data_IF_742394244046
#
_entry.id   IF_742394244046
#
_cell.length_a   1.000
_cell.length_b   1.000
_cell.length_c   1.000
_cell.angle_alpha   90.00
_cell.angle_beta   90.00
_cell.angle_gamma   90.00
#
_symmetry.space_group_name_H-M   'P 1'
#
loop_
_entity.id
_entity.type
_entity.pdbx_description
1 polymer ?
#
# COMPACT_ATOMS: atom_id res chain seq x y z
N UNK A 1 22.52 -50.07 -20.16
CA UNK A 1 22.91 -48.75 -19.82
C UNK A 1 22.43 -48.21 -18.78
N UNK A 2 22.58 -48.84 -17.39
CA UNK A 2 21.91 -48.16 -16.43
C UNK A 2 22.44 -46.75 -15.84
N UNK A 3 21.27 -45.68 -15.71
CA UNK A 3 21.81 -44.63 -15.35
C UNK A 3 20.88 -44.71 -13.96
N UNK A 4 22.05 -45.19 -12.26
CA UNK A 4 22.19 -44.54 -11.74
C UNK A 4 21.43 -43.71 -10.95
N UNK A 5 19.95 -43.36 -10.92
CA UNK A 5 19.85 -42.01 -10.54
C UNK A 5 20.35 -41.49 -8.84
N UNK A 6 21.07 -41.62 -8.46
CA UNK A 6 21.34 -40.75 -6.99
C UNK A 6 20.32 -39.29 -6.65
N UNK A 7 19.58 -39.69 -6.21
CA UNK A 7 18.33 -39.07 -5.59
C UNK A 7 18.98 -38.60 -3.42
N UNK A 8 19.71 -37.77 -4.14
CA UNK A 8 20.60 -37.31 -2.54
C UNK A 8 19.71 -36.60 -2.07
N UNK A 9 18.36 -36.69 -1.78
CA UNK A 9 17.83 -35.59 -1.28
C UNK A 9 18.10 -35.17 0.00
N UNK A 10 19.15 -33.97 0.09
CA UNK A 10 19.56 -32.83 0.78
C UNK A 10 18.46 -32.13 1.26
N UNK A 11 17.32 -32.59 1.51
CA UNK A 11 16.62 -31.21 2.35
C UNK A 11 17.54 -30.27 3.35
N UNK A 12 18.04 -29.35 2.84
CA UNK A 12 18.59 -28.55 3.96
C UNK A 12 17.81 -27.77 4.67
N UNK A 13 17.87 -27.85 6.04
CA UNK A 13 16.81 -26.95 6.91
C UNK A 13 16.36 -25.72 6.29
N UNK A 14 14.97 -25.16 6.05
CA UNK A 14 14.58 -24.03 6.06
C UNK A 14 15.24 -22.84 6.66
N UNK A 15 16.76 -22.52 6.84
CA UNK A 15 16.74 -21.63 7.38
C UNK A 15 16.31 -20.26 7.07
N UNK A 16 15.61 -20.16 7.25
CA UNK A 16 14.30 -18.67 6.91
C UNK A 16 14.90 -17.84 7.94
N UNK A 17 14.84 -16.78 7.45
CA UNK A 17 15.35 -15.43 8.37
C UNK A 17 14.70 -15.78 9.90
N UNK A 18 15.31 -15.49 10.88
CA UNK A 18 14.72 -15.95 12.29
C UNK A 18 14.31 -14.34 12.87
N UNK A 19 13.08 -14.14 12.26
CA UNK A 19 11.67 -13.75 12.31
C UNK A 19 11.12 -13.69 13.77
N UNK A 20 11.52 -14.87 14.41
CA UNK A 20 11.06 -15.15 15.73
C UNK A 20 11.11 -14.65 17.17
N UNK A 21 12.27 -13.81 17.45
CA UNK A 21 12.94 -13.24 18.17
C UNK A 21 11.91 -11.51 18.16
N UNK A 22 11.66 -11.36 17.18
CA UNK A 22 10.92 -9.85 17.19
C UNK A 22 9.22 -10.31 17.55
N UNK A 23 8.31 -11.32 17.03
CA UNK A 23 7.49 -11.98 17.33
C UNK A 23 7.36 -12.06 18.79
N UNK A 24 8.40 -13.49 19.21
CA UNK A 24 8.57 -13.60 20.78
C UNK A 24 8.16 -12.47 21.63
N UNK A 25 9.08 -11.17 21.38
CA UNK A 25 8.94 -9.80 22.17
C UNK A 25 7.97 -9.40 22.09
N UNK A 26 7.15 -9.70 21.21
CA UNK A 26 5.87 -8.62 21.27
C UNK A 26 4.21 -9.86 22.03
N UNK A 27 4.70 -11.67 21.61
CA UNK A 27 3.82 -12.03 21.90
C UNK A 27 4.00 -11.84 23.53
N UNK A 28 5.37 -11.76 24.10
CA UNK A 28 4.89 -11.62 26.01
C UNK A 28 4.77 -10.34 26.01
N UNK A 29 5.14 -9.16 25.71
CA UNK A 29 4.97 -8.01 26.32
C UNK A 29 3.64 -7.76 26.56
N UNK A 30 3.78 -6.82 27.47
CA UNK A 30 2.25 -5.99 27.95
C UNK A 30 2.61 -4.69 27.85
N UNK A 31 1.52 -4.15 27.32
CA UNK A 31 1.81 -2.47 27.14
C UNK A 31 1.72 -1.91 28.56
N UNK A 32 2.84 -1.08 28.90
CA UNK A 32 3.43 -0.58 30.12
C UNK A 32 1.86 0.54 31.21
N UNK A 33 1.11 0.65 29.95
CA UNK A 33 0.04 1.19 30.73
C UNK A 33 -1.51 0.27 30.22
N UNK A 34 -1.62 -0.49 31.34
CA UNK A 34 -2.60 -1.09 30.58
C UNK A 34 -3.87 -0.20 31.00
N UNK A 35 -5.25 -0.27 30.22
CA UNK A 35 -6.59 0.05 30.38
C UNK A 35 -7.01 -1.62 30.42
N UNK A 36 -7.53 -1.66 31.88
CA UNK A 36 -8.43 -2.76 31.98
C UNK A 36 -8.96 -3.45 31.26
N UNK A 37 -9.49 -3.28 29.82
CA UNK A 37 -10.50 -3.69 29.08
C UNK A 37 -10.04 -4.49 27.68
N UNK A 38 -9.79 -5.74 28.05
CA UNK A 38 -9.44 -6.57 26.22
C UNK A 38 -10.90 -6.49 25.23
N UNK A 39 -11.27 -5.14 24.90
CA UNK A 39 -12.33 -5.14 24.03
C UNK A 39 -11.66 -5.72 22.22
N UNK A 40 -13.07 -5.91 21.76
CA UNK A 40 -12.69 -5.83 20.67
C UNK A 40 -12.29 -4.87 19.69
N UNK A 41 -11.85 -4.91 18.89
CA UNK A 41 -11.56 -3.52 18.00
C UNK A 41 -12.73 -3.65 17.04
N UNK A 42 -13.33 -2.57 16.67
CA UNK A 42 -14.00 -2.35 16.13
C UNK A 42 -13.82 -1.87 14.73
N UNK A 43 -13.39 -2.14 13.47
CA UNK A 43 -13.42 -1.44 12.26
C UNK A 43 -13.75 -0.40 11.64
N UNK A 44 -14.83 -0.02 12.73
CA UNK A 44 -15.74 1.16 12.19
C UNK A 44 -15.70 2.24 13.72
N UNK A 45 -14.35 2.10 14.41
CA UNK A 45 -13.98 2.95 15.49
C UNK A 45 -14.49 4.29 16.12
N UNK A 46 -14.89 5.19 14.26
CA UNK A 46 -15.52 6.26 14.18
C UNK A 46 -16.65 6.02 15.04
N UNK A 47 -17.25 5.14 14.78
CA UNK A 47 -18.89 5.12 14.83
C UNK A 47 -19.24 5.46 16.76
N UNK A 48 -18.13 4.87 17.38
CA UNK A 48 -18.02 5.38 18.74
C UNK A 48 -18.47 6.88 19.31
N UNK A 49 -17.76 7.66 18.40
CA UNK A 49 -18.25 8.64 19.02
C UNK A 49 -19.37 9.74 18.73
N UNK A 50 -20.14 9.02 18.45
CA UNK A 50 -21.55 8.85 17.62
C UNK A 50 -21.96 10.19 16.59
N UNK A 51 -21.34 10.36 16.20
CA UNK A 51 -20.93 11.97 14.95
C UNK A 51 -21.56 11.26 13.86
N UNK A 52 -22.73 11.81 12.99
CA UNK A 52 -23.01 11.00 12.17
C UNK A 52 -22.76 11.74 10.98
N UNK A 53 -22.47 13.14 11.38
CA UNK A 53 -21.10 13.95 10.36
C UNK A 53 -20.25 13.42 10.16
N UNK A 54 -19.04 13.31 11.18
CA UNK A 54 -17.71 12.42 10.96
C UNK A 54 -17.84 10.77 10.35
N UNK A 55 -19.16 10.26 10.74
CA UNK A 55 -19.24 8.85 10.04
C UNK A 55 -19.26 9.19 8.40
N UNK A 56 -20.31 10.37 7.91
CA UNK A 56 -20.60 10.08 6.27
C UNK A 56 -19.50 10.81 6.20
N UNK A 57 -18.41 12.06 6.63
CA UNK A 57 -17.21 12.35 5.85
C UNK A 57 -16.46 10.97 5.42
N UNK A 58 -16.06 9.86 6.71
CA UNK A 58 -15.32 8.52 6.57
C UNK A 58 -15.81 7.53 5.49
N UNK A 59 -16.81 7.62 5.56
CA UNK A 59 -17.46 6.66 4.31
C UNK A 59 -17.28 7.01 3.32
N UNK A 60 -17.40 8.51 2.98
CA UNK A 60 -17.14 9.24 1.72
C UNK A 60 -15.74 9.07 1.12
N UNK A 61 -14.42 9.52 2.68
CA UNK A 61 -13.79 9.42 1.97
C UNK A 61 -13.16 7.91 1.48
N UNK A 62 -13.85 6.84 2.15
CA UNK A 62 -13.04 5.83 1.88
C UNK A 62 -13.54 4.95 0.42
N UNK A 63 -14.78 5.64 -0.19
CA UNK A 63 -15.08 5.70 -1.39
C UNK A 63 -14.54 6.31 -2.58
N UNK A 64 -14.13 7.33 -1.95
CA UNK A 64 -13.65 8.58 -2.79
C UNK A 64 -12.32 8.94 -2.83
N UNK A 65 -11.45 8.83 -2.09
CA UNK A 65 -10.42 9.10 -1.72
C UNK A 65 -9.46 8.62 -2.73
N UNK A 66 -8.05 9.25 -3.16
CA UNK A 66 -7.77 9.15 -4.56
C UNK A 66 -6.98 7.96 -4.04
N UNK A 67 -6.19 8.29 -2.93
CA UNK A 67 -4.94 7.26 -2.05
C UNK A 67 -5.66 6.02 -2.17
N UNK A 68 -6.49 5.56 -1.54
CA UNK A 68 -7.17 4.93 -1.41
C UNK A 68 -8.00 3.75 -2.72
N UNK A 69 -7.99 4.44 -4.14
CA UNK A 69 -8.37 4.03 -5.40
C UNK A 69 -7.10 3.63 -5.93
N UNK A 70 -5.92 4.64 -5.83
CA UNK A 70 -4.83 4.20 -6.23
C UNK A 70 -4.35 2.65 -5.74
N UNK A 71 -4.39 2.73 -4.45
CA UNK A 71 -4.18 1.44 -4.04
C UNK A 71 -5.24 0.12 -4.39
N UNK A 72 -6.01 0.24 -4.22
CA UNK A 72 -7.06 -0.55 -5.35
C UNK A 72 -6.16 -1.15 -6.62
N UNK A 73 -6.09 -0.09 -7.57
CA UNK A 73 -5.40 -0.64 -8.69
C UNK A 73 -3.97 -1.05 -8.34
N UNK A 74 -3.83 -0.55 -7.77
CA UNK A 74 -2.12 -1.39 -7.12
C UNK A 74 -2.24 -3.15 -7.19
N UNK A 75 -3.77 -3.29 -6.19
CA UNK A 75 -3.92 -4.60 -6.35
C UNK A 75 -4.16 -5.51 -7.21
N UNK A 76 -5.30 -4.36 -8.11
CA UNK A 76 -5.48 -5.29 -9.25
C UNK A 76 -4.33 -5.23 -10.48
N UNK A 77 -3.32 -4.65 -10.39
CA UNK A 77 -2.00 -4.77 -10.99
C UNK A 77 -1.27 -6.36 -10.66
N UNK A 78 -1.14 -5.90 -9.06
CA UNK A 78 -0.50 -7.20 -8.65
C UNK A 78 -1.12 -8.24 -8.98
N UNK A 79 -2.05 -8.52 -8.85
CA UNK A 79 -2.85 -9.82 -9.35
C UNK A 79 -3.07 -9.96 -10.38
N UNK A 80 -2.99 -9.39 -11.52
CA UNK A 80 -2.34 -9.46 -12.67
C UNK A 80 -1.12 -9.85 -12.69
N UNK A 81 -0.27 -9.39 -12.26
CA UNK A 81 0.97 -10.36 -12.00
C UNK A 81 0.92 -11.51 -11.77
N UNK A 82 0.38 -11.60 -10.60
CA UNK A 82 0.73 -13.26 -10.20
C UNK A 82 -0.36 -14.23 -11.33
N UNK A 83 -1.37 -13.38 -11.53
CA UNK A 83 -1.50 -14.33 -12.88
C UNK A 83 -0.70 -14.83 -14.47
N UNK A 84 -0.11 -13.57 -14.34
CA UNK A 84 1.08 -13.70 -15.44
C UNK A 84 2.24 -14.82 -15.01
N UNK A 85 2.81 -14.72 -13.71
CA UNK A 85 4.24 -15.91 -12.80
C UNK A 85 3.23 -17.43 -13.11
N UNK A 86 2.02 -17.49 -12.89
CA UNK A 86 1.50 -18.48 -12.39
C UNK A 86 1.11 -19.66 -14.02
N UNK A 87 0.54 -18.36 -14.98
CA UNK A 87 0.56 -19.28 -16.24
C UNK A 87 2.14 -19.78 -16.73
N UNK A 88 3.34 -19.47 -16.35
CA UNK A 88 4.41 -20.14 -16.76
C UNK A 88 4.42 -21.35 -16.37
N UNK A 89 3.67 -21.98 -15.41
CA UNK A 89 2.87 -23.71 -14.78
C UNK A 89 2.16 -24.35 -16.27
N UNK A 90 1.71 -23.25 -16.96
CA UNK A 90 1.03 -24.22 -18.35
C UNK A 90 1.44 -24.34 -18.93
N UNK A 91 1.07 -25.23 -20.12
CA UNK A 91 1.58 -25.19 -21.51
C UNK A 91 1.39 -23.03 -22.24
N UNK A 92 2.36 -23.15 -23.46
CA UNK A 92 2.19 -21.99 -24.49
C UNK A 92 1.80 -22.71 -25.49
N UNK A 93 0.25 -22.05 -26.41
CA UNK A 93 0.06 -22.37 -27.76
C UNK A 93 0.13 -21.56 -28.27
N UNK A 94 0.60 -21.33 -29.12
CA UNK A 94 0.66 -20.36 -30.50
C UNK A 94 0.26 -20.54 -32.02
N UNK A 95 0.10 -20.08 -32.60
CA UNK A 95 -0.74 -19.94 -34.13
C UNK A 95 0.82 -19.26 -34.66
N UNK A 96 1.50 -20.08 -35.71
CA UNK A 96 2.75 -19.18 -36.53
C UNK A 96 1.98 -19.46 -38.10
N UNK A 97 2.54 -18.34 -38.47
CA UNK A 97 2.18 -18.14 -40.04
C UNK A 97 3.74 -17.73 -40.79
N UNK A 98 4.28 -17.87 -41.44
CA UNK A 98 5.42 -17.71 -42.38
C UNK A 98 5.14 -17.79 -43.93
N UNK A 99 5.42 -16.88 -44.88
CA UNK A 99 5.51 -16.82 -45.90
C UNK A 99 6.79 -16.32 -46.56
N UNK A 100 7.60 -17.73 -47.08
CA UNK A 100 9.01 -16.85 -47.56
C UNK A 100 8.95 -17.08 -49.01
N UNK A 101 10.07 -16.16 -49.81
CA UNK A 101 10.27 -16.43 -51.20
C UNK A 101 11.63 -16.12 -51.52
N UNK A 102 12.38 -17.79 -51.60
CA UNK A 102 13.78 -17.10 -51.09
C UNK A 102 14.92 -17.40 -52.94
N UNK A 103 15.48 -16.47 -53.56
CA UNK A 103 16.02 -17.09 -54.51
C UNK A 103 17.57 -17.00 -54.97
N UNK A 104 18.06 -17.87 -55.41
CA UNK A 104 19.46 -18.42 -55.63
C UNK A 104 20.53 -17.47 -56.63
N UNK A 105 20.70 -16.66 -56.44
CA UNK A 105 21.46 -16.12 -57.73
C UNK A 105 22.75 -16.70 -58.29
N UNK A 106 21.97 -18.30 -58.34
CA UNK A 106 22.97 -19.01 -58.61
C UNK A 106 22.57 -19.16 -60.42
N UNK A 107 23.63 -19.67 -61.45
CA UNK A 107 23.64 -20.35 -62.59
C UNK A 107 22.77 -21.66 -62.35
N UNK A 108 21.62 -21.74 -63.18
CA UNK A 108 20.84 -23.06 -63.12
C UNK A 108 21.25 -24.68 -63.16
N UNK A 109 22.46 -24.62 -63.40
CA UNK A 109 23.43 -25.70 -63.38
C UNK A 109 23.38 -26.01 -61.50
N UNK A 110 23.55 -24.91 -61.32
CA UNK A 110 23.96 -25.15 -59.51
C UNK A 110 22.83 -25.04 -58.66
N UNK A 111 21.62 -24.53 -59.41
CA UNK A 111 20.05 -24.38 -58.26
C UNK A 111 20.07 -25.81 -57.78
N UNK A 112 20.53 -26.91 -58.27
CA UNK A 112 20.16 -28.42 -57.43
C UNK A 112 20.99 -28.49 -56.18
N UNK A 113 21.88 -28.02 -55.70
CA UNK A 113 22.50 -27.34 -54.48
C UNK A 113 21.67 -26.40 -53.84
N UNK A 114 21.37 -25.29 -54.22
CA UNK A 114 20.64 -24.13 -53.81
C UNK A 114 19.51 -23.54 -54.77
N UNK A 115 18.28 -24.31 -54.11
CA UNK A 115 17.31 -24.39 -55.24
C UNK A 115 16.66 -22.94 -55.00
N UNK A 116 15.69 -22.42 -55.96
CA UNK A 116 14.65 -21.22 -55.64
C UNK A 116 13.38 -21.57 -54.91
N UNK A 117 12.95 -21.27 -53.71
CA UNK A 117 12.33 -22.11 -52.83
C UNK A 117 10.99 -20.78 -52.43
N UNK A 118 9.58 -21.03 -52.83
CA UNK A 118 8.89 -20.54 -52.01
C UNK A 118 8.04 -21.28 -51.32
N UNK A 119 8.09 -20.68 -50.53
CA UNK A 119 6.98 -21.33 -49.20
C UNK A 119 6.34 -20.72 -48.06
N UNK A 120 4.62 -21.36 -47.99
CA UNK A 120 4.00 -20.66 -47.09
C UNK A 120 3.68 -21.30 -46.12
N UNK A 121 4.05 -21.67 -44.65
CA UNK A 121 4.16 -22.34 -43.61
C UNK A 121 2.95 -21.72 -42.57
N UNK A 122 2.42 -22.82 -41.78
CA UNK A 122 1.49 -22.67 -40.97
C UNK A 122 1.47 -23.66 -40.13
N UNK A 123 1.71 -23.32 -38.55
CA UNK A 123 2.31 -24.46 -37.53
C UNK A 123 1.47 -23.83 -36.46
N UNK A 124 1.12 -25.07 -35.67
CA UNK A 124 0.58 -24.73 -34.32
C UNK A 124 2.03 -25.09 -33.29
N UNK A 125 2.13 -24.25 -32.84
CA UNK A 125 3.63 -24.59 -31.54
C UNK A 125 3.32 -24.49 -30.31
N UNK A 126 3.25 -25.76 -29.38
CA UNK A 126 3.13 -25.72 -27.95
C UNK A 126 4.67 -25.72 -27.71
N UNK A 127 5.18 -25.23 -26.03
CA UNK A 127 6.26 -24.48 -25.61
C UNK A 127 5.54 -25.19 -23.85
N UNK A 128 6.26 -25.66 -23.31
CA UNK A 128 6.21 -25.82 -21.52
C UNK A 128 7.33 -26.05 -21.07
N UNK A 129 7.69 -25.60 -19.95
CA UNK A 129 8.86 -25.69 -19.33
C UNK A 129 7.99 -26.60 -18.20
N UNK A 130 8.68 -27.76 -17.95
CA UNK A 130 8.00 -28.65 -17.09
C UNK A 130 9.17 -28.47 -15.50
N UNK A 131 8.04 -27.66 -14.61
CA UNK A 131 8.43 -27.26 -13.56
C UNK A 131 9.10 -28.22 -12.49
N UNK A 132 9.92 -29.34 -12.87
CA UNK A 132 10.50 -30.26 -11.92
C UNK A 132 10.94 -30.32 -10.47
N UNK A 133 12.04 -29.01 -10.20
CA UNK A 133 12.27 -28.48 -9.33
C UNK A 133 11.83 -26.88 -8.64
N UNK A 134 10.75 -26.55 -9.08
CA UNK A 134 9.73 -25.60 -8.29
C UNK A 134 10.22 -24.33 -8.94
N UNK A 135 11.17 -23.87 -9.73
CA UNK A 135 11.57 -22.82 -10.22
C UNK A 135 10.35 -21.77 -10.59
N UNK A 136 9.32 -22.27 -11.43
CA UNK A 136 8.36 -21.43 -12.05
C UNK A 136 7.30 -21.57 -10.71
N UNK A 137 7.09 -22.53 -9.65
CA UNK A 137 6.01 -22.01 -8.85
C UNK A 137 6.66 -21.15 -7.73
N UNK A 138 7.78 -21.43 -7.68
CA UNK A 138 8.30 -20.52 -6.44
C UNK A 138 7.97 -18.67 -7.02
N UNK A 139 8.38 -18.63 -8.27
CA UNK A 139 7.87 -17.33 -9.07
C UNK A 139 6.46 -16.95 -8.97
N UNK A 140 5.32 -18.04 -9.10
CA UNK A 140 3.94 -17.86 -8.59
C UNK A 140 3.90 -17.59 -7.19
N UNK A 141 4.36 -18.46 -6.16
CA UNK A 141 4.22 -18.29 -5.07
C UNK A 141 4.39 -16.75 -5.03
N UNK A 142 5.59 -16.25 -5.29
CA UNK A 142 6.16 -14.72 -4.91
C UNK A 142 5.82 -13.74 -5.61
N UNK A 143 5.28 -13.53 -6.22
CA UNK A 143 4.08 -12.55 -7.51
C UNK A 143 2.61 -12.72 -6.31
N UNK A 144 2.06 -13.91 -5.94
CA UNK A 144 0.95 -14.17 -5.01
C UNK A 144 1.03 -13.67 -4.03
N UNK A 145 2.48 -13.48 -3.24
CA UNK A 145 2.41 -13.08 -1.79
C UNK A 145 2.66 -11.44 -1.87
N UNK A 146 2.93 -11.40 -3.07
CA UNK A 146 3.40 -9.58 -3.94
C UNK A 146 1.63 -9.19 -3.48
N UNK A 147 1.19 -10.02 -4.66
CA UNK A 147 -0.23 -9.35 -4.14
C UNK A 147 -1.05 -9.35 -3.19
N UNK A 148 -0.90 -10.48 -2.16
CA UNK A 148 -1.27 -10.16 -0.95
C UNK A 148 -0.84 -9.46 0.09
N UNK A 149 0.33 -8.91 -0.37
CA UNK A 149 0.81 -7.67 0.24
C UNK A 149 0.46 -6.43 -0.01
N UNK A 150 0.27 -6.39 -1.34
CA UNK A 150 -0.69 -5.02 -1.99
C UNK A 150 -2.23 -4.68 -1.69
N UNK A 151 -2.71 -6.41 -1.35
CA UNK A 151 -4.34 -5.91 -0.70
C UNK A 151 -4.29 -5.48 0.91
N UNK A 152 -2.97 -6.00 1.41
CA UNK A 152 -3.09 -5.72 3.07
C UNK A 152 -2.44 -3.87 2.73
N UNK A 153 -2.11 -3.61 1.86
CA UNK A 153 -1.43 -2.17 1.51
C UNK A 153 -2.81 -1.24 1.57
N UNK A 154 -3.35 -2.28 0.33
CA UNK A 154 -4.89 -1.17 0.27
C UNK A 154 -6.43 -0.77 1.29
N UNK A 155 -5.86 -2.09 2.84
CA UNK A 155 -6.85 -1.82 3.94
C UNK A 155 -5.26 -0.85 4.95
N UNK A 156 -4.22 -1.08 4.66
CA UNK A 156 -3.74 0.38 5.24
C UNK A 156 -3.90 1.68 4.76
N UNK A 157 -4.08 2.01 3.21
CA UNK A 157 -4.64 3.00 2.80
C UNK A 157 -6.14 3.51 3.12
N UNK A 158 -7.08 2.75 3.51
CA UNK A 158 -8.59 2.92 4.16
C UNK A 158 -8.54 3.24 5.12
N UNK A 159 -7.45 2.39 6.30
CA UNK A 159 -7.06 2.72 7.80
C UNK A 159 -6.85 4.28 7.77
N UNK A 160 -5.71 4.90 7.00
CA UNK A 160 -4.93 6.10 7.81
C UNK A 160 -5.76 7.21 6.72
N UNK A 161 -6.66 6.80 5.84
CA UNK A 161 -7.55 7.85 4.78
C UNK A 161 -8.69 7.86 5.95
N UNK A 162 -9.47 7.58 6.42
CA UNK A 162 -10.14 7.30 7.31
C UNK A 162 -10.03 7.90 8.84
N UNK A 163 -8.25 7.52 9.36
CA UNK A 163 -7.76 7.92 10.73
C UNK A 163 -7.33 9.85 10.77
N UNK A 164 -7.22 10.11 9.19
CA UNK A 164 -6.70 11.78 8.57
C UNK A 164 -7.94 12.36 8.22
N UNK A 165 -8.74 11.57 8.15
CA UNK A 165 -10.70 12.50 7.77
C UNK A 165 -11.03 12.93 9.52
N UNK A 166 -10.91 11.86 10.60
CA UNK A 166 -11.42 11.80 11.79
C UNK A 166 -10.36 13.18 12.21
N UNK A 167 -9.36 13.18 12.40
CA UNK A 167 -8.57 14.00 12.61
C UNK A 167 -8.14 15.17 12.02
N UNK A 168 -8.52 15.77 10.77
CA UNK A 168 -8.92 16.97 10.78
C UNK A 168 -10.04 17.24 10.96
N UNK A 169 -11.24 16.27 10.94
CA UNK A 169 -12.58 16.60 11.47
C UNK A 169 -12.36 17.71 12.69
N UNK A 170 -12.32 16.87 13.53
CA UNK A 170 -11.91 17.48 15.21
C UNK A 170 -10.89 18.45 15.36
N UNK A 171 -10.07 18.91 14.28
CA UNK A 171 -9.31 20.04 14.15
C UNK A 171 -9.83 21.15 13.73
N UNK A 172 -10.74 21.05 12.29
CA UNK A 172 -11.68 21.58 12.29
C UNK A 172 -13.22 22.04 13.04
N UNK A 173 -13.26 21.50 13.75
CA UNK A 173 -14.59 21.50 15.13
C UNK A 173 -13.59 22.57 16.18
N UNK A 174 -12.73 22.28 16.45
CA UNK A 174 -11.65 22.90 17.73
C UNK A 174 -11.24 24.31 17.36
N UNK A 175 -10.88 24.52 15.66
CA UNK A 175 -10.84 26.07 15.18
C UNK A 175 -12.15 26.39 14.79
N UNK A 176 -13.24 26.07 14.76
CA UNK A 176 -14.27 26.62 14.79
C UNK A 176 -14.74 27.11 16.42
N UNK A 177 -14.64 26.60 17.35
CA UNK A 177 -15.40 26.35 18.33
C UNK A 177 -13.93 27.64 18.85
N UNK A 178 -13.12 27.81 18.91
CA UNK A 178 -11.84 28.53 19.18
C UNK A 178 -12.24 30.10 18.47
N UNK A 179 -12.32 30.04 17.53
CA UNK A 179 -13.18 31.23 16.50
C UNK A 179 -14.12 31.92 17.42
N UNK A 180 -15.15 31.23 17.30
CA UNK A 180 -16.17 31.01 17.76
C UNK A 180 -15.83 32.37 19.55
N UNK A 181 -15.32 31.44 20.25
CA UNK A 181 -15.38 32.01 21.45
C UNK A 181 -14.56 33.45 21.76
N UNK A 182 -13.58 33.69 20.52
CA UNK A 182 -12.82 34.61 20.44
C UNK A 182 -13.83 35.82 19.32
N UNK A 183 -14.74 35.58 19.00
CA UNK A 183 -15.78 36.94 18.45
C UNK A 183 -16.80 37.16 19.39
N UNK A 184 -17.07 36.38 20.45
CA UNK A 184 -17.92 36.56 21.41
C UNK A 184 -16.60 37.33 22.82
N UNK A 185 -15.83 37.11 22.90
CA UNK A 185 -14.70 38.19 23.58
C UNK A 185 -14.22 38.98 22.87
N UNK A 186 -14.21 39.07 21.81
CA UNK A 186 -13.76 40.91 21.02
C UNK A 186 -15.45 41.37 21.17
N UNK A 187 -16.22 40.91 21.07
CA UNK A 187 -17.76 42.23 21.59
C UNK A 187 -17.50 42.04 22.66
N UNK A 188 -17.07 41.39 23.69
CA UNK A 188 -16.85 42.04 24.99
C UNK A 188 -15.92 43.09 25.30
N UNK A 189 -15.20 42.90 24.72
CA UNK A 189 -13.84 44.06 24.37
C UNK A 189 -14.49 45.39 23.96
N UNK A 190 -15.24 45.12 22.95
CA UNK A 190 -15.41 46.11 22.13
C UNK A 190 -16.66 47.05 23.23
N UNK A 191 -17.29 46.27 23.93
CA UNK A 191 -18.30 46.94 24.73
C UNK A 191 -17.68 47.63 25.91
N UNK A 192 -16.48 47.21 26.28
CA UNK A 192 -15.48 47.75 27.60
C UNK A 192 -15.18 48.97 27.01
N UNK A 193 -14.88 48.72 25.48
CA UNK A 193 -14.18 49.88 24.77
C UNK A 193 -15.07 51.06 24.93
N UNK A 194 -15.96 50.70 24.18
CA UNK A 194 -17.48 51.64 24.39
C UNK A 194 -17.61 52.31 25.69
N UNK A 195 -17.70 52.02 27.08
CA UNK A 195 -18.03 52.41 28.02
C UNK A 195 -16.83 53.15 28.18
N UNK A 196 -15.12 52.38 28.39
CA UNK A 196 -14.48 53.97 28.81
C UNK A 196 -14.19 55.17 27.65
N UNK A 197 -14.28 54.92 26.24
CA UNK A 197 -15.04 56.22 25.72
C UNK A 197 -15.99 57.26 26.71
N UNK A 198 -17.17 56.43 26.77
CA UNK A 198 -18.07 57.23 27.17
C UNK A 198 -17.98 57.87 28.59
N UNK A 199 -17.01 57.09 29.01
CA UNK A 199 -16.20 57.64 30.47
C UNK A 199 -15.36 58.73 30.71
N UNK A 200 -14.54 58.87 29.59
CA UNK A 200 -13.75 59.88 29.47
C UNK A 200 -14.07 61.27 28.57
N UNK A 201 -15.25 60.87 28.18
CA UNK A 201 -15.85 61.78 27.83
C UNK A 201 -17.02 62.85 28.51
N UNK A 202 -17.14 62.56 29.69
CA UNK A 202 -17.67 62.54 31.12
C UNK A 202 -16.57 63.15 31.94
N UNK A 203 -15.20 62.76 31.55
CA UNK A 203 -14.34 63.23 32.83
C UNK A 203 -13.91 62.31 33.84
N UNK A 204 -14.65 60.89 33.39
CA UNK A 204 -14.09 60.27 34.61
C UNK A 204 -13.59 58.89 34.43
N UNK A 205 -12.81 59.06 33.27
CA UNK A 205 -11.33 58.37 32.94
C UNK A 205 -10.42 59.18 31.63
N UNK A 206 -9.44 58.41 31.24
CA UNK A 206 -8.05 58.91 31.30
C UNK A 206 -7.94 58.65 29.45
N UNK A 207 -7.47 60.13 28.75
CA UNK A 207 -6.94 59.22 27.67
C UNK A 207 -5.95 57.54 27.44
N UNK A 208 -5.13 57.88 28.28
CA UNK A 208 -4.15 56.71 28.61
C UNK A 208 -5.49 55.26 29.06
N UNK A 209 -6.04 54.89 29.66
CA UNK A 209 -7.43 54.20 29.66
C UNK A 209 -8.06 53.55 28.35
N UNK A 210 -8.56 55.06 27.51
CA UNK A 210 -9.03 54.65 26.19
C UNK A 210 -7.93 53.91 25.11
N UNK A 211 -6.97 54.69 25.14
CA UNK A 211 -6.04 53.98 24.36
C UNK A 211 -5.41 52.76 24.93
N UNK A 212 -5.50 52.60 26.36
CA UNK A 212 -5.23 50.80 26.38
C UNK A 212 -6.04 49.74 26.11
N UNK A 213 -7.59 50.32 26.14
CA UNK A 213 -8.38 49.48 25.96
C UNK A 213 -8.68 49.55 24.36
N UNK A 214 -8.52 50.29 23.91
CA UNK A 214 -8.24 49.97 21.96
C UNK A 214 -7.07 49.35 21.59
N UNK A 215 -5.95 49.55 22.37
CA UNK A 215 -4.70 48.39 22.30
C UNK A 215 -5.40 46.96 22.03
N UNK A 216 -6.09 46.88 23.52
CA UNK A 216 -6.20 45.41 23.90
C UNK A 216 -7.17 44.57 22.87
N UNK A 217 -8.39 45.89 22.29
CA UNK A 217 -9.42 44.92 21.60
C UNK A 217 -8.72 44.93 20.07
N UNK A 218 -7.53 45.93 19.29
CA UNK A 218 -6.90 45.53 18.71
C UNK A 218 -6.36 44.38 18.29
N UNK A 219 -5.57 43.83 19.46
CA UNK A 219 -4.76 43.02 19.37
C UNK A 219 -5.80 41.54 19.51
N UNK A 220 -6.31 41.53 20.70
CA UNK A 220 -7.55 40.10 20.04
C UNK A 220 -8.11 40.29 18.54
N UNK A 221 -8.59 41.43 17.99
CA UNK A 221 -8.65 41.86 16.95
C UNK A 221 -7.96 40.77 15.77
N UNK A 222 -6.83 41.09 15.72
CA UNK A 222 -5.90 40.74 14.67
C UNK A 222 -5.76 39.20 15.05
N UNK A 223 -5.77 38.23 16.43
CA UNK A 223 -6.07 36.91 16.90
C UNK A 223 -6.90 36.16 15.63
N UNK A 224 -8.60 36.70 15.28
CA UNK A 224 -9.18 36.28 14.56
C UNK A 224 -9.28 35.54 12.99
N UNK A 225 -8.26 36.59 12.21
CA UNK A 225 -7.67 35.70 11.04
C UNK A 225 -6.88 34.73 10.62
N UNK A 226 -5.98 34.49 11.63
CA UNK A 226 -5.49 33.13 11.93
C UNK A 226 -6.52 32.02 11.98
N UNK A 227 -7.38 32.27 13.00
CA UNK A 227 -8.17 31.22 13.19
C UNK A 227 -9.48 31.02 12.14
N UNK A 228 -9.56 31.82 10.95
CA UNK A 228 -10.22 31.88 10.24
C UNK A 228 -9.50 31.64 8.71
N UNK A 229 -8.61 32.01 8.79
CA UNK A 229 -6.98 30.96 8.00
C UNK A 229 -7.67 29.01 8.14
N UNK A 230 -7.09 29.12 9.96
CA UNK A 230 -6.83 27.55 9.77
C UNK A 230 -8.44 26.72 9.52
N UNK A 231 -9.54 27.38 9.92
CA UNK A 231 -11.04 26.79 9.90
C UNK A 231 -10.97 26.36 8.25
N UNK A 232 -10.43 27.83 6.90
CA UNK A 232 -10.85 27.02 5.92
C UNK A 232 -9.82 26.31 4.87
N UNK A 233 -8.20 26.37 5.48
CA UNK A 233 -7.11 25.35 5.23
C UNK A 233 -7.60 23.91 5.69
N UNK A 234 -8.44 23.82 6.83
CA UNK A 234 -8.17 22.81 7.22
C UNK A 234 -9.48 21.96 6.52
N UNK A 235 -11.03 22.99 6.22
CA UNK A 235 -12.33 22.04 4.87
C UNK A 235 -11.28 21.90 4.27
N UNK A 236 -10.46 22.51 3.33
CA UNK A 236 -9.85 22.43 2.18
C UNK A 236 -9.14 21.20 2.62
N UNK A 237 -8.13 20.72 3.26
CA UNK A 237 -7.98 19.54 3.36
C UNK A 237 -8.54 18.34 3.19
N UNK A 238 -9.82 18.20 4.13
CA UNK A 238 -10.96 17.45 4.27
C UNK A 238 -11.69 17.38 2.89
N UNK A 239 -11.84 18.58 2.20
CA UNK A 239 -11.93 18.39 0.98
C UNK A 239 -10.99 17.23 -0.03
N UNK A 240 -10.23 17.91 0.19
CA UNK A 240 -8.69 16.56 -0.81
C UNK A 240 -8.94 15.44 -0.65
N UNK A 241 -9.24 14.84 1.28
CA UNK A 241 -9.55 13.56 1.15
C UNK A 241 -10.93 13.11 0.58
N UNK A 242 -11.91 13.71 0.29
CA UNK A 242 -13.18 13.01 0.02
C UNK A 242 -13.21 13.17 -1.45
N UNK A 243 -11.79 13.18 -2.11
CA UNK A 243 -11.24 13.79 -3.87
C UNK A 243 -12.36 14.57 -4.82
N UNK A 244 -12.37 15.71 -3.29
CA UNK A 244 -13.23 16.79 -3.82
C UNK A 244 -12.34 18.39 -4.05
N UNK A 245 -12.68 19.37 -5.29
CA UNK A 245 -11.88 20.30 -5.22
C UNK A 245 -12.41 21.31 -4.02
N UNK A 246 -11.17 21.67 -3.24
CA UNK A 246 -11.54 22.94 -2.15
C UNK A 246 -12.58 24.06 -2.98
N UNK A 247 -12.31 24.26 -4.19
CA UNK A 247 -13.36 25.43 -4.79
C UNK A 247 -14.89 24.69 -4.41
N UNK A 248 -15.09 23.51 -4.00
CA UNK A 248 -16.53 22.87 -4.24
C UNK A 248 -16.82 22.82 -2.64
N UNK A 249 -18.06 24.14 -2.15
CA UNK A 249 -18.32 23.80 -1.16
C UNK A 249 -18.61 22.64 -0.47
N UNK A 250 -18.53 21.92 1.09
CA UNK A 250 -18.64 21.01 1.41
C UNK A 250 -20.24 21.11 2.39
N UNK A 251 -21.26 20.59 1.78
CA UNK A 251 -22.38 20.60 2.66
C UNK A 251 -22.28 19.97 3.70
N UNK A 252 -21.66 19.17 4.24
CA UNK A 252 -21.43 18.68 6.01
C UNK A 252 -20.37 19.57 6.55
N UNK A 253 -19.76 20.47 5.98
CA UNK A 253 -19.09 21.21 7.17
C UNK A 253 -19.78 22.29 6.93
N UNK A 254 -21.26 22.62 7.50
CA UNK A 254 -21.95 23.90 7.72
C UNK A 254 -21.34 24.37 8.75
N UNK A 255 -20.58 25.68 8.19
CA UNK A 255 -20.31 26.69 9.38
C UNK A 255 -21.78 27.44 9.86
N UNK A 256 -22.79 27.09 9.49
CA UNK A 256 -24.00 28.11 10.32
C UNK A 256 -24.24 26.70 11.64
N UNK A 257 -23.77 25.82 11.45
CA UNK A 257 -24.32 24.98 12.45
C UNK A 257 -23.40 25.09 13.75
N UNK A 258 -23.45 24.92 15.10
CA UNK A 258 -22.67 25.68 16.00
C UNK A 258 -21.59 24.44 16.20
N UNK A 259 -20.50 24.94 16.43
CA UNK A 259 -19.40 23.77 16.76
C UNK A 259 -19.78 23.00 17.84
N UNK A 260 -19.31 21.68 17.67
CA UNK A 260 -19.43 20.44 18.97
C UNK A 260 -18.27 19.33 18.68
N UNK A 261 -17.56 18.82 20.01
CA UNK A 261 -16.86 18.07 20.35
C UNK A 261 -17.61 17.08 21.13
N UNK A 262 -17.47 15.68 20.31
CA UNK A 262 -18.24 14.82 21.03
C UNK A 262 -17.62 14.53 22.19
N UNK A 263 -17.92 13.81 23.08
CA UNK A 263 -17.43 12.88 24.03
C UNK A 263 -16.74 11.42 23.58
N UNK A 264 -14.91 12.26 23.99
CA UNK A 264 -13.81 10.94 24.17
C UNK A 264 -14.45 9.59 24.38
N UNK A 265 -14.97 8.83 23.48
CA UNK A 265 -15.03 7.33 23.63
C UNK A 265 -14.14 6.76 24.15
N UNK A 266 -14.52 5.60 25.27
CA UNK A 266 -13.09 4.63 26.14
C UNK A 266 -12.85 3.65 25.32
N UNK A 267 -11.85 3.59 24.42
CA UNK A 267 -11.24 2.49 23.47
C UNK A 267 -10.03 1.73 24.23
N UNK A 268 -10.57 0.64 23.94
CA UNK A 268 -9.51 0.00 24.84
C UNK A 268 -8.60 -0.63 23.97
N UNK A 269 -6.71 -0.35 24.78
CA UNK A 269 -5.61 -0.48 23.98
C UNK A 269 -5.89 -1.94 23.53
N UNK A 270 -6.26 -2.82 23.15
CA UNK A 270 -6.09 -4.39 23.12
C UNK A 270 -4.62 -4.82 23.80
N UNK A 271 -4.17 -5.91 23.49
CA UNK A 271 -2.91 -6.81 23.70
C UNK A 271 -1.78 -6.20 22.55
N UNK A 272 -0.59 -6.10 22.95
CA UNK A 272 0.75 -5.81 21.94
C UNK A 272 0.80 -6.98 20.27
N UNK A 273 0.00 -8.68 21.40
CA UNK A 273 0.13 -9.45 20.12
C UNK A 273 -1.20 -9.24 19.52
N UNK A 274 -1.88 -8.39 19.72
CA UNK A 274 -3.30 -8.18 18.95
C UNK A 274 -2.89 -7.21 17.78
N UNK A 275 -1.50 -6.47 17.54
CA UNK A 275 -1.27 -5.86 16.54
C UNK A 275 -0.97 -6.66 15.61
N UNK A 276 -0.23 -7.85 15.88
CA UNK A 276 0.43 -8.69 14.26
C UNK A 276 -0.88 -9.03 13.86
N UNK A 277 -1.46 -9.44 14.28
CA UNK A 277 -2.93 -10.01 13.49
C UNK A 277 -3.63 -8.78 12.83
N UNK A 278 -3.84 -7.55 13.28
CA UNK A 278 -4.83 -6.27 13.18
C UNK A 278 -3.93 -5.34 12.10
N UNK A 279 -3.11 -4.93 12.64
CA UNK A 279 -2.38 -4.31 11.74
C UNK A 279 -2.12 -4.05 10.09
N UNK A 280 -2.73 -3.64 9.40
CA UNK A 280 -2.24 -3.84 7.78
C UNK A 280 -0.67 -4.03 7.45
N UNK A 281 -0.34 -2.69 7.85
CA UNK A 281 0.92 -2.20 7.95
C UNK A 281 2.10 -3.72 7.94
N UNK A 282 1.84 -4.31 9.13
CA UNK A 282 2.95 -5.64 9.72
C UNK A 282 2.09 -6.80 8.51
N UNK A 283 0.86 -7.07 8.64
CA UNK A 283 0.34 -8.28 7.20
C UNK A 283 1.32 -7.65 6.10
N UNK A 284 1.14 -6.65 5.70
CA UNK A 284 1.65 -6.86 4.07
C UNK A 284 3.29 -6.71 4.51
N UNK A 285 3.88 -6.11 5.48
CA UNK A 285 5.69 -6.61 5.31
C UNK A 285 5.78 -7.71 5.63
N UNK A 286 4.95 -8.90 6.20
CA UNK A 286 4.91 -10.51 6.48
C UNK A 286 4.39 -11.11 4.94
N UNK A 287 3.38 -10.56 4.56
CA UNK A 287 3.69 -10.72 2.93
C UNK A 287 4.61 -10.87 2.06
N UNK A 288 5.48 -9.86 2.34
CA UNK A 288 6.24 -9.19 1.46
C UNK A 288 7.84 -9.75 1.71
N UNK A 289 7.83 -10.02 3.24
CA UNK A 289 9.12 -11.31 3.79
C UNK A 289 8.79 -12.63 3.00
N UNK A 290 7.79 -12.84 3.03
CA UNK A 290 6.87 -14.13 2.20
C UNK A 290 7.46 -14.34 0.64
N UNK A 291 7.38 -13.21 -0.06
CA UNK A 291 7.72 -13.18 -1.21
C UNK A 291 9.43 -13.29 -1.27
N UNK A 292 10.27 -12.70 -0.48
CA UNK A 292 11.51 -12.97 -0.77
C UNK A 292 11.89 -14.46 -0.08
N UNK A 293 11.31 -14.93 0.36
CA UNK A 293 11.99 -15.94 0.65
C UNK A 293 10.96 -17.24 -0.54
N UNK A 294 10.41 -17.01 -1.44
CA UNK A 294 9.92 -17.31 -2.35
C UNK A 294 11.11 -17.02 -3.53
N UNK A 295 11.22 -15.93 -3.55
CA UNK A 295 12.71 -15.42 -5.07
C UNK A 295 13.35 -16.64 -4.50
N UNK A 296 14.00 -16.26 -2.81
CA UNK A 296 15.34 -17.51 -2.62
C UNK A 296 15.29 -18.81 -3.28
N UNK A 297 13.72 -19.31 -2.95
CA UNK A 297 14.13 -21.12 -3.93
C UNK A 297 13.72 -20.82 -5.04
N UNK A 298 13.14 -19.97 -5.85
CA UNK A 298 13.45 -19.53 -6.80
C UNK A 298 14.83 -19.73 -7.60
N UNK A 299 15.64 -18.60 -6.87
CA UNK A 299 17.03 -18.42 -7.49
C UNK A 299 17.92 -19.81 -7.34
N UNK A 300 17.19 -20.50 -6.18
CA UNK A 300 18.40 -22.12 -5.89
C UNK A 300 17.62 -23.39 -7.00
N UNK A 301 16.40 -22.98 -7.08
CA UNK A 301 16.56 -24.01 -8.50
C UNK A 301 16.53 -23.48 -9.77
N UNK A 302 17.21 -22.40 -9.88
CA UNK A 302 17.54 -21.74 -11.12
C UNK A 302 18.96 -22.57 -11.61
N UNK A 303 19.95 -23.13 -10.36
CA UNK A 303 21.22 -23.40 -10.51
C UNK A 303 20.70 -24.96 -10.84
N UNK A 304 19.58 -25.60 -10.81
CA UNK A 304 19.34 -26.73 -11.29
C UNK A 304 18.64 -27.62 -12.58
N UNK A 305 18.77 -28.44 -13.37
CA UNK A 305 18.31 -28.47 -14.73
C UNK A 305 16.76 -28.24 -15.09
N UNK A 306 16.47 -27.50 -16.17
CA UNK A 306 15.63 -27.27 -16.41
C UNK A 306 14.92 -27.86 -17.74
N UNK A 307 13.52 -28.22 -17.42
CA UNK A 307 12.81 -29.17 -18.99
C UNK A 307 12.17 -28.92 -19.26
N UNK A 308 12.06 -29.28 -21.02
CA UNK A 308 11.02 -28.45 -22.21
C UNK A 308 10.58 -29.22 -22.41
N UNK A 309 9.07 -29.23 -23.26
CA UNK A 309 8.47 -29.99 -23.52
C UNK A 309 7.78 -28.75 -25.28
N UNK A 310 8.71 -29.47 -25.87
CA UNK A 310 8.16 -28.71 -27.06
C UNK A 310 7.48 -29.67 -28.83
N UNK A 311 6.17 -29.59 -28.57
CA UNK A 311 5.72 -29.67 -30.33
C UNK A 311 5.02 -29.22 -30.70
N UNK A 312 4.68 -29.39 -31.82
CA UNK A 312 4.71 -28.42 -33.34
C UNK A 312 4.40 -29.26 -34.25
N UNK A 313 2.91 -29.18 -34.98
CA UNK A 313 2.12 -29.29 -35.60
C UNK A 313 1.77 -28.36 -37.12
N UNK A 314 2.37 -28.84 -38.15
CA UNK A 314 2.40 -27.79 -39.15
C UNK A 314 1.76 -28.25 -40.31
N UNK A 315 1.64 -27.24 -41.51
CA UNK A 315 1.46 -27.75 -42.98
C UNK A 315 2.35 -26.99 -43.87
N UNK A 316 2.81 -27.00 -44.81
CA UNK A 316 3.93 -26.07 -45.67
C UNK A 316 3.17 -26.53 -46.97
N UNK A 317 2.82 -25.31 -47.62
CA UNK A 317 3.35 -25.03 -49.47
C UNK A 317 4.70 -24.77 -49.71
N UNK A 318 5.30 -25.75 -50.39
CA UNK A 318 6.38 -25.30 -51.10
C UNK A 318 6.55 -25.73 -52.66
N UNK A 319 7.17 -24.84 -52.82
CA UNK A 319 7.50 -24.37 -54.46
C UNK A 319 9.06 -24.39 -54.19
N UNK A 320 9.42 -25.45 -55.33
CA UNK A 320 11.40 -25.41 -55.90
C UNK A 320 10.99 -25.27 -56.84
N UNK A 321 12.18 -24.62 -57.13
CA UNK A 321 12.79 -23.88 -59.07
C UNK A 321 11.25 -24.21 -59.84
N UNK A 322 9.82 -23.43 -59.48
CA UNK A 322 9.17 -23.36 -59.71
C UNK A 322 8.15 -24.52 -60.05
N UNK A 323 8.23 -25.46 -59.51
CA UNK A 323 7.85 -26.78 -59.49
C UNK A 323 6.80 -26.74 -57.88
N UNK A 324 5.67 -26.86 -58.10
CA UNK A 324 4.71 -26.72 -56.49
C UNK A 324 4.75 -28.44 -55.83
N UNK A 325 5.29 -28.52 -55.24
CA UNK A 325 4.90 -29.74 -54.10
C UNK A 325 3.59 -29.94 -53.37
N UNK A 326 2.89 -31.17 -53.09
CA UNK A 326 2.18 -31.21 -52.29
C UNK A 326 2.39 -30.40 -51.17
N UNK A 327 1.60 -30.23 -50.39
CA UNK A 327 1.47 -29.89 -49.30
C UNK A 327 2.00 -31.01 -48.10
N UNK A 328 2.65 -30.41 -47.37
CA UNK A 328 3.62 -31.48 -46.89
C UNK A 328 2.97 -30.82 -45.12
N UNK A 329 2.49 -32.32 -44.67
CA UNK A 329 1.93 -32.14 -43.21
C UNK A 329 3.60 -32.78 -42.19
N UNK A 330 3.83 -31.96 -41.31
CA UNK A 330 4.66 -31.90 -40.42
C UNK A 330 4.49 -32.12 -38.87
N UNK A 331 5.19 -32.84 -38.06
CA UNK A 331 4.94 -32.81 -36.76
C UNK A 331 6.49 -32.87 -36.28
N UNK A 332 6.65 -32.41 -34.43
CA UNK A 332 7.99 -32.65 -33.89
C UNK A 332 7.32 -32.65 -32.91
N UNK A 333 7.13 -33.72 -31.59
CA UNK A 333 7.50 -33.46 -30.24
C UNK A 333 9.07 -33.70 -29.72
N UNK A 334 9.14 -32.64 -28.84
CA UNK A 334 10.47 -32.96 -28.03
C UNK A 334 10.56 -32.56 -26.88
N UNK A 335 11.36 -33.46 -25.99
CA UNK A 335 11.83 -32.99 -24.73
C UNK A 335 13.00 -32.93 -24.75
N UNK A 336 13.19 -31.50 -24.32
CA UNK A 336 14.73 -31.38 -23.88
C UNK A 336 15.00 -30.85 -22.39
N UNK A 337 16.28 -31.08 -22.26
CA UNK A 337 17.06 -30.14 -20.60
C UNK A 337 18.04 -29.57 -21.30
N UNK A 338 18.20 -28.27 -20.25
CA UNK A 338 19.72 -27.75 -20.10
C UNK A 338 19.76 -27.31 -18.82
N UNK A 339 20.64 -27.50 -18.69
CA UNK A 339 21.97 -27.24 -17.15
C UNK A 339 22.90 -26.37 -17.13
N UNK A 340 22.92 -25.06 -16.55
CA UNK A 340 24.02 -24.82 -16.59
C UNK A 340 25.30 -24.93 -15.45
N UNK A 341 26.44 -25.90 -16.59
CA UNK A 341 27.61 -25.82 -15.96
C UNK A 341 28.59 -25.09 -15.21
N UNK A 342 28.43 -24.13 -16.52
CA UNK A 342 29.46 -22.86 -16.53
C UNK A 342 28.77 -21.77 -16.49
N UNK A 343 28.54 -20.59 -15.68
CA UNK A 343 28.13 -19.33 -15.87
C UNK A 343 28.99 -18.07 -15.37
N UNK A 344 30.41 -18.00 -14.54
CA UNK A 344 31.19 -17.15 -14.35
C UNK A 344 30.52 -17.04 -12.61
N UNK A 345 30.00 -17.33 -12.01
CA UNK A 345 29.05 -17.53 -10.86
C UNK A 345 27.94 -16.61 -10.89
N UNK A 346 27.45 -16.26 -11.97
CA UNK A 346 26.37 -15.80 -12.03
C UNK A 346 24.92 -15.55 -11.46
N UNK A 347 24.85 -16.82 -11.58
CA UNK A 347 23.41 -17.99 -10.85
C UNK A 347 23.70 -17.78 -9.37
N UNK A 348 25.04 -18.47 -8.85
CA UNK A 348 25.39 -17.93 -7.34
C UNK A 348 25.31 -16.61 -6.74
N UNK A 349 25.94 -15.61 -7.44
CA UNK A 349 25.28 -13.74 -7.01
C UNK A 349 23.98 -13.77 -7.35
N UNK A 350 23.38 -14.65 -8.14
CA UNK A 350 21.68 -14.21 -7.81
C UNK A 350 21.02 -14.86 -7.10
N UNK A 351 21.64 -15.86 -6.10
CA UNK A 351 21.14 -16.38 -5.62
C UNK A 351 21.71 -15.82 -3.60
N UNK A 352 22.74 -15.29 -4.16
CA UNK A 352 22.96 -14.32 -2.90
C UNK A 352 22.57 -12.95 -2.59
N UNK A 353 22.03 -12.56 -3.53
CA UNK A 353 21.40 -11.49 -3.95
C UNK A 353 20.03 -11.29 -3.15
N UNK A 354 19.28 -13.01 -3.90
CA UNK A 354 17.97 -12.98 -3.42
C UNK A 354 18.17 -13.78 -1.56
N UNK A 355 19.38 -13.48 -1.49
CA UNK A 355 19.42 -13.89 -0.04
C UNK A 355 19.27 -12.80 1.20
N UNK A 356 20.29 -11.85 0.52
CA UNK A 356 20.34 -10.48 0.90
C UNK A 356 19.22 -9.66 1.14
N UNK A 357 18.03 -9.98 0.13
CA UNK A 357 17.00 -9.27 -0.38
C UNK A 357 15.83 -9.69 0.83
N UNK A 358 16.04 -10.92 0.92
CA UNK A 358 15.32 -11.94 2.09
C UNK A 358 15.00 -11.28 3.29
N UNK A 359 16.85 -11.02 4.12
CA UNK A 359 17.75 -10.88 4.75
C UNK A 359 17.26 -9.36 5.79
N UNK A 360 17.24 -8.53 4.60
CA UNK A 360 16.57 -7.21 4.58
C UNK A 360 14.88 -7.03 4.79
N UNK A 361 14.24 -7.52 4.18
CA UNK A 361 13.18 -7.67 4.17
C UNK A 361 12.33 -8.30 5.41
N UNK A 362 13.39 -9.12 6.33
CA UNK A 362 13.22 -9.43 8.34
C UNK A 362 13.76 -7.95 8.48
N UNK A 363 14.12 -7.62 8.50
CA UNK A 363 14.84 -6.81 9.39
C UNK A 363 14.06 -5.25 8.63
N UNK A 364 13.11 -5.22 8.25
CA UNK A 364 11.92 -4.17 7.93
C UNK A 364 10.76 -4.80 8.63
N UNK A 365 10.26 -6.17 8.55
CA UNK A 365 9.07 -6.83 9.41
C UNK A 365 9.45 -6.02 10.80
N UNK A 366 10.55 -6.53 11.68
CA UNK A 366 11.20 -6.24 12.52
C UNK A 366 11.13 -4.90 12.94
N UNK A 367 11.33 -4.01 12.09
CA UNK A 367 11.13 -2.68 12.24
C UNK A 367 9.59 -2.26 12.19
N UNK A 368 9.33 -2.60 11.65
CA UNK A 368 7.73 -2.12 11.42
C UNK A 368 7.05 -2.53 12.63
N UNK A 369 7.47 -3.64 13.03
CA UNK A 369 6.81 -4.34 15.11
C UNK A 369 7.09 -3.78 15.33
N UNK A 370 8.21 -3.26 15.86
CA UNK A 370 8.69 -2.23 17.31
C UNK A 370 8.24 -0.87 16.57
N UNK A 371 8.33 -0.46 15.60
CA UNK A 371 7.63 0.88 15.20
C UNK A 371 6.08 0.80 15.82
N UNK A 372 5.40 -0.21 15.56
CA UNK A 372 3.99 -0.73 15.84
C UNK A 372 3.52 -0.32 17.16
N UNK A 373 4.51 -1.02 17.81
CA UNK A 373 4.86 -0.74 19.48
C UNK A 373 4.99 0.25 20.39
N UNK A 374 5.92 1.22 19.50
CA UNK A 374 6.18 2.47 19.81
C UNK A 374 5.30 3.67 19.54
N UNK A 375 4.74 3.78 18.31
CA UNK A 375 3.13 4.02 18.16
C UNK A 375 1.70 4.18 19.24
N UNK A 376 1.90 2.81 19.57
CA UNK A 376 0.63 2.98 20.64
C UNK A 376 1.23 3.36 22.01
N UNK A 377 2.24 2.83 22.57
CA UNK A 377 2.74 3.55 23.81
C UNK A 377 2.26 4.83 23.77
N UNK A 378 3.15 5.63 22.67
CA UNK A 378 3.42 7.07 22.56
C UNK A 378 1.94 7.61 22.66
N UNK A 379 1.12 7.37 21.66
CA UNK A 379 -0.32 7.50 21.44
C UNK A 379 -1.15 6.99 23.37
N UNK A 380 -0.73 5.86 24.13
CA UNK A 380 -1.32 6.07 25.51
C UNK A 380 -0.82 6.83 26.43
N UNK A 381 0.18 7.43 26.11
CA UNK A 381 1.51 8.40 26.87
C UNK A 381 0.35 10.02 26.74
N UNK A 382 0.18 10.09 25.45
CA UNK A 382 -0.55 11.27 25.10
C UNK A 382 -1.35 11.34 25.25
N UNK A 383 -2.74 10.45 25.44
CA UNK A 383 -4.05 10.51 25.33
C UNK A 383 -4.07 10.71 26.92
N UNK A 384 -3.49 9.50 27.69
CA UNK A 384 -3.24 10.14 29.57
C UNK A 384 -2.96 11.57 29.75
N UNK A 385 -1.93 12.43 29.21
CA UNK A 385 -1.74 13.70 29.52
C UNK A 385 -2.61 14.91 28.98
N UNK A 386 -3.27 14.87 27.57
CA UNK A 386 -4.37 15.43 27.62
C UNK A 386 -5.47 15.15 28.75
N UNK A 387 -5.85 14.06 28.94
CA UNK A 387 -7.18 13.81 29.94
C UNK A 387 -6.88 14.51 31.20
N UNK A 388 -4.97 14.18 31.83
CA UNK A 388 -5.08 14.97 32.83
C UNK A 388 -4.96 16.76 32.52
N UNK A 389 -4.75 17.14 31.79
CA UNK A 389 -5.03 18.46 31.29
C UNK A 389 -6.25 19.16 31.23
N UNK A 390 -6.83 18.72 30.85
CA UNK A 390 -8.43 18.81 30.37
C UNK A 390 -9.12 18.58 31.88
N UNK A 391 -8.49 17.82 32.64
CA UNK A 391 -9.25 17.98 33.99
C UNK A 391 -8.73 19.25 34.89
N UNK A 392 -7.57 19.35 35.25
CA UNK A 392 -6.95 20.73 35.81
C UNK A 392 -7.14 21.64 34.87
N UNK A 393 -8.07 22.02 33.30
CA UNK A 393 -8.49 23.30 33.12
C UNK A 393 -10.11 23.41 33.40
N UNK A 394 -10.75 22.33 33.74
CA UNK A 394 -11.87 22.34 34.01
C UNK A 394 -12.30 22.91 35.51
N UNK A 395 -10.89 22.01 36.72
CA UNK A 395 -10.84 22.51 37.77
C UNK A 395 -10.56 23.99 38.07
N UNK A 396 -10.23 24.61 36.85
CA UNK A 396 -9.94 26.04 36.98
C UNK A 396 -10.84 26.75 36.52
N UNK A 397 -11.99 26.61 36.02
CA UNK A 397 -13.00 27.08 35.39
C UNK A 397 -14.40 27.17 36.74
N UNK A 398 -14.27 26.27 37.35
CA UNK A 398 -15.28 26.12 38.32
C UNK A 398 -14.85 26.60 39.68
N UNK A 399 -14.02 27.63 40.08
CA UNK A 399 -13.25 28.12 40.73
C UNK A 399 -13.81 29.92 40.42
#
# INVERSE_FOLDING_TARGET
LCIVVLAAACASPDDGPDTRSARNAVQTAEFRRQGSDAGSFDPNWWAAFNDPVLSALVTQAQQANLDVRIAATRVLQARAGSTAAASRLAPTLGLNGSASDQRSGLPDAYKRTSPDTRALRTSLDLGWEIDVFGAARASADAADFDAQASAEAAEGARLLASSEVARLYFAWQGARLRQQQFEELLQMRLDTERLIRSREAQGLASRFDVARAAAETQSLAAQLPPLRTLVATTGHQISLLLGRSATQPLPMLDERVAPRLPEVPALPPGQPAELLARRPDLRAAERQLAAEGARVREARADLLPRFFLAALFGAQDLTVNSQALSPVRYSNVALAFSMPLFNAGRLRAAEDRATARERGSAMQYERAVLGAVQEVEDSLVALAQKRKRALALDALQSQ
#
